data_IF_718596486373
#
_entry.id   IF_718596486373
#
_cell.length_a   1.000
_cell.length_b   1.000
_cell.length_c   1.000
_cell.angle_alpha   90.00
_cell.angle_beta   90.00
_cell.angle_gamma   90.00
#
_symmetry.space_group_name_H-M   'P 1'
#
loop_
_entity.id
_entity.type
_entity.pdbx_description
1 polymer ?
#
# COMPACT_ATOMS: atom_id res chain seq x y z
N UNK A 1 17.70 24.05 -22.83
CA UNK A 1 16.50 23.99 -22.12
C UNK A 1 16.75 22.28 -21.18
N UNK A 2 16.89 23.16 -19.82
CA UNK A 2 16.84 21.74 -18.85
C UNK A 2 15.48 21.22 -18.55
N UNK A 3 14.79 20.28 -19.09
CA UNK A 3 13.11 19.85 -19.06
C UNK A 3 14.18 19.02 -17.55
N UNK A 4 14.05 19.77 -16.24
CA UNK A 4 13.60 19.16 -15.14
C UNK A 4 12.65 18.47 -14.90
N UNK A 5 11.83 17.51 -15.72
CA UNK A 5 10.47 16.70 -15.09
C UNK A 5 10.83 15.77 -13.70
N UNK A 6 10.84 15.87 -12.59
CA UNK A 6 10.89 15.19 -11.58
C UNK A 6 8.99 14.80 -11.51
N UNK A 7 8.60 13.50 -11.97
CA UNK A 7 7.56 12.79 -12.32
C UNK A 7 6.80 12.97 -10.73
N UNK A 8 6.06 13.63 -9.66
CA UNK A 8 5.61 13.47 -8.43
C UNK A 8 4.92 12.41 -8.54
N UNK A 9 5.21 11.29 -9.05
CA UNK A 9 4.39 10.13 -9.02
C UNK A 9 3.96 9.40 -7.89
N UNK A 10 3.07 8.93 -7.12
CA UNK A 10 3.04 8.69 -5.90
C UNK A 10 3.74 6.95 -5.84
N UNK A 11 4.95 7.45 -4.75
CA UNK A 11 6.13 6.18 -5.78
C UNK A 11 6.09 5.37 -4.67
N UNK A 12 5.86 6.02 -3.39
CA UNK A 12 6.54 5.07 -1.61
C UNK A 12 5.18 5.20 -1.38
N UNK A 13 4.60 4.04 -0.25
CA UNK A 13 3.99 4.06 0.83
C UNK A 13 4.99 4.21 1.86
N UNK A 14 4.33 5.36 2.55
CA UNK A 14 5.01 5.84 4.59
C UNK A 14 4.29 5.02 4.83
N UNK A 15 4.88 3.85 5.81
CA UNK A 15 4.15 2.77 6.92
C UNK A 15 4.70 3.32 8.18
N UNK A 16 3.75 3.61 9.02
CA UNK A 16 3.86 3.75 10.66
C UNK A 16 3.69 2.43 11.31
N UNK A 17 4.81 1.42 12.03
CA UNK A 17 4.08 0.44 12.69
C UNK A 17 3.58 1.00 13.80
N UNK A 18 2.56 0.22 14.87
CA UNK A 18 2.14 0.91 16.29
C UNK A 18 2.77 0.45 17.28
N UNK A 19 4.29 0.04 17.11
CA UNK A 19 4.74 -0.20 18.26
C UNK A 19 5.60 1.32 18.71
N UNK A 20 5.81 1.20 20.29
CA UNK A 20 5.88 2.46 20.59
C UNK A 20 7.91 2.79 20.31
N UNK A 21 7.97 4.29 19.13
CA UNK A 21 9.48 4.55 18.65
C UNK A 21 9.97 3.77 17.79
N UNK A 22 8.80 3.28 16.91
CA UNK A 22 8.80 2.47 15.36
C UNK A 22 9.12 3.88 14.40
N UNK A 23 10.29 3.66 13.56
CA UNK A 23 10.66 4.24 12.20
C UNK A 23 9.55 4.25 11.31
N UNK A 24 9.27 5.16 10.87
CA UNK A 24 8.22 5.52 9.46
C UNK A 24 9.73 4.92 8.63
N UNK A 25 8.75 3.21 7.50
CA UNK A 25 9.46 2.57 6.83
C UNK A 25 8.69 3.57 5.56
N UNK A 26 9.77 3.63 4.54
CA UNK A 26 9.11 3.84 3.43
C UNK A 26 9.40 2.82 2.31
N UNK A 27 8.24 2.53 1.64
CA UNK A 27 8.14 1.19 0.73
C UNK A 27 8.29 1.84 -0.77
N UNK A 28 9.39 2.26 -1.39
CA UNK A 28 9.01 2.04 -3.11
C UNK A 28 8.08 1.24 -3.76
N UNK A 29 7.23 1.96 -4.46
CA UNK A 29 6.40 0.83 -5.52
C UNK A 29 7.01 -0.26 -6.13
N UNK A 30 8.10 0.17 -7.03
CA UNK A 30 8.39 -0.22 -8.03
C UNK A 30 9.80 -1.84 -7.30
N UNK A 31 9.97 -1.85 -5.84
CA UNK A 31 10.55 -2.87 -4.98
C UNK A 31 8.93 -3.67 -4.59
N UNK A 32 7.95 -3.38 -4.93
CA UNK A 32 6.77 -4.45 -4.18
C UNK A 32 6.85 -5.84 -5.25
N UNK A 33 7.08 -6.85 -4.16
CA UNK A 33 7.00 -7.97 -5.37
C UNK A 33 5.29 -8.24 -5.46
N UNK A 34 4.76 -8.30 -4.05
CA UNK A 34 3.61 -8.98 -3.74
C UNK A 34 2.40 -8.09 -2.61
N UNK A 35 1.23 -7.66 -3.14
CA UNK A 35 0.18 -7.02 -1.96
C UNK A 35 -0.92 -8.60 -1.86
N UNK A 36 -1.11 -9.43 -1.08
CA UNK A 36 -1.30 -10.30 -0.77
C UNK A 36 -2.82 -10.45 0.58
N UNK A 37 -4.29 -10.55 0.06
CA UNK A 37 -5.07 -10.70 1.06
C UNK A 37 -4.02 -12.12 2.20
N UNK A 38 -4.54 -11.58 3.70
CA UNK A 38 -3.96 -12.55 4.70
C UNK A 38 -5.03 -12.71 5.62
N UNK A 39 -5.42 -13.57 6.09
CA UNK A 39 -7.00 -14.10 6.49
C UNK A 39 -6.07 -14.32 8.28
N UNK A 40 -6.65 -13.68 8.68
CA UNK A 40 -6.23 -13.81 10.31
C UNK A 40 -7.17 -14.31 11.20
N UNK A 41 -7.25 -15.25 12.32
CA UNK A 41 -8.20 -15.98 12.80
C UNK A 41 -8.57 -14.71 14.08
N UNK A 42 -9.94 -14.21 14.55
CA UNK A 42 -9.77 -13.47 15.65
C UNK A 42 -10.92 -14.83 16.66
N UNK A 43 -10.30 -14.10 18.17
CA UNK A 43 -10.72 -14.52 18.89
C UNK A 43 -12.23 -15.18 19.27
N UNK A 44 -13.15 -14.09 18.48
CA UNK A 44 -14.67 -13.97 19.10
C UNK A 44 -15.37 -14.32 18.31
N UNK A 45 -15.17 -15.03 17.45
CA UNK A 45 -15.66 -15.36 15.95
C UNK A 45 -15.83 -14.72 14.17
N UNK A 46 -14.84 -14.92 14.01
CA UNK A 46 -14.41 -14.45 12.26
C UNK A 46 -13.56 -14.42 11.99
N UNK A 47 -13.17 -14.41 10.37
CA UNK A 47 -11.79 -14.26 9.98
C UNK A 47 -11.50 -12.72 9.98
N UNK A 48 -10.58 -12.16 10.35
CA UNK A 48 -10.41 -10.93 9.91
C UNK A 48 -9.33 -10.80 8.86
N UNK A 49 -9.60 -9.63 8.04
CA UNK A 49 -8.77 -9.45 6.61
C UNK A 49 -7.37 -8.69 6.85
N UNK A 50 -6.42 -9.62 6.98
CA UNK A 50 -5.09 -7.87 7.16
C UNK A 50 -4.37 -8.17 5.84
N UNK A 51 -3.72 -7.22 5.38
CA UNK A 51 -3.30 -7.01 4.18
C UNK A 51 -1.65 -7.03 4.25
N UNK A 52 -0.66 -7.78 3.49
CA UNK A 52 0.49 -8.53 3.22
C UNK A 52 1.47 -7.41 2.38
N UNK A 53 2.31 -6.58 2.65
CA UNK A 53 2.93 -6.31 1.50
C UNK A 53 4.76 -6.68 1.41
N UNK A 54 5.23 -7.45 0.38
CA UNK A 54 6.21 -7.99 0.48
C UNK A 54 6.87 -7.44 -0.58
N UNK A 55 7.96 -6.58 -0.45
CA UNK A 55 9.20 -5.97 -1.23
C UNK A 55 10.53 -6.02 -0.63
N UNK A 56 11.20 -5.43 -1.35
CA UNK A 56 12.72 -5.85 -1.52
C UNK A 56 13.73 -4.28 -1.05
N UNK A 57 13.89 -4.74 0.21
CA UNK A 57 14.65 -3.46 0.98
C UNK A 57 15.25 -3.07 -0.22
N UNK A 58 16.29 -1.44 0.37
CA UNK A 58 17.22 -0.66 -0.61
C UNK A 58 18.43 -0.86 0.82
N UNK A 59 18.56 -1.27 1.54
CA UNK A 59 19.45 -1.13 2.86
C UNK A 59 20.61 -2.09 2.39
N UNK A 60 22.09 -1.76 2.24
CA UNK A 60 23.20 -2.47 1.60
C UNK A 60 23.05 -3.02 2.93
N UNK A 61 23.34 -4.44 2.21
CA UNK A 61 23.37 -6.08 2.43
C UNK A 61 22.34 -6.78 2.88
N UNK A 62 21.14 -6.24 2.51
CA UNK A 62 20.00 -6.64 2.59
C UNK A 62 19.82 -8.02 1.15
N UNK A 63 19.72 -9.24 2.35
CA UNK A 63 19.58 -10.39 1.12
C UNK A 63 18.05 -11.00 1.17
N UNK A 64 17.20 -10.65 0.58
CA UNK A 64 15.73 -11.34 0.20
C UNK A 64 14.81 -10.29 0.72
N UNK A 65 13.61 -10.24 0.67
CA UNK A 65 12.13 -9.67 0.92
C UNK A 65 11.46 -9.50 2.14
N UNK A 66 11.35 -8.44 2.65
CA UNK A 66 10.79 -8.11 4.00
C UNK A 66 9.00 -8.28 3.54
N UNK A 67 8.64 -8.49 4.75
CA UNK A 67 6.97 -8.13 4.47
C UNK A 67 6.39 -7.51 5.77
N UNK A 68 5.44 -6.95 5.34
CA UNK A 68 4.70 -5.95 6.24
C UNK A 68 3.30 -6.38 6.31
N UNK A 69 2.76 -6.21 7.47
CA UNK A 69 1.48 -6.65 7.63
C UNK A 69 0.14 -5.41 8.02
N UNK A 70 -0.41 -4.84 7.30
CA UNK A 70 -1.53 -4.08 7.63
C UNK A 70 -2.50 -4.42 7.98
N UNK A 71 -3.18 -4.27 9.52
CA UNK A 71 -4.15 -5.19 9.93
C UNK A 71 -5.03 -4.92 11.00
N UNK A 72 -4.53 -4.16 12.17
CA UNK A 72 -5.11 -3.65 13.14
C UNK A 72 -5.40 -2.21 13.03
N UNK A 73 -6.45 -1.76 13.80
CA UNK A 73 -6.96 -0.36 13.99
C UNK A 73 -6.67 0.94 12.64
N UNK A 74 -7.09 0.18 11.45
CA UNK A 74 -7.83 0.77 10.04
C UNK A 74 -9.25 1.67 10.51
N UNK A 75 -8.74 2.97 9.89
CA UNK A 75 -10.70 3.77 9.94
C UNK A 75 -10.72 2.97 8.80
N UNK A 76 -10.15 2.26 7.62
CA UNK A 76 -11.23 1.72 5.79
C UNK A 76 -11.62 0.23 6.27
N UNK A 77 -12.06 0.07 5.70
CA UNK A 77 -12.32 -1.60 5.55
C UNK A 77 -11.62 -2.44 5.19
N UNK A 78 -10.60 -3.44 5.53
CA UNK A 78 -9.28 -3.94 4.85
C UNK A 78 -9.52 -4.53 3.38
N UNK A 79 -10.91 -4.62 3.15
CA UNK A 79 -11.01 -5.16 1.56
C UNK A 79 -10.44 -4.06 0.61
N UNK A 80 -10.81 -2.63 1.27
CA UNK A 80 -10.70 -1.40 0.24
C UNK A 80 -9.54 -1.24 0.31
N UNK A 81 -8.82 -1.43 1.29
CA UNK A 81 -7.22 -1.18 1.49
C UNK A 81 -6.79 -1.71 0.42
N UNK A 82 -6.76 -3.26 0.32
CA UNK A 82 -6.13 -4.07 -0.32
C UNK A 82 -6.54 -3.65 -1.86
N UNK A 83 -7.41 -3.40 -2.25
CA UNK A 83 -7.89 -2.93 -3.45
C UNK A 83 -7.41 -1.59 -4.24
N UNK A 84 -6.84 -0.92 -2.94
CA UNK A 84 -6.73 0.63 -3.77
C UNK A 84 -5.10 0.35 -3.19
N UNK A 85 -4.60 -0.48 -2.71
CA UNK A 85 -3.00 -0.59 -2.46
C UNK A 85 -2.54 -1.40 -3.93
N UNK A 86 -3.43 -2.69 -4.80
CA UNK A 86 -3.49 -2.87 -6.00
C UNK A 86 -3.40 -2.07 -6.95
N UNK A 87 -4.46 -1.15 -7.20
CA UNK A 87 -4.45 -0.22 -7.96
C UNK A 87 -3.47 0.36 -8.14
N UNK A 88 -2.82 1.47 -6.82
CA UNK A 88 -1.66 1.73 -6.93
C UNK A 88 -0.68 1.51 -7.37
N UNK A 89 -0.70 0.23 -6.81
CA UNK A 89 0.72 -0.52 -7.33
C UNK A 89 1.00 -1.22 -9.19
N UNK A 90 -0.19 -1.06 -9.72
CA UNK A 90 -0.30 -1.78 -11.03
C UNK A 90 -0.11 0.07 -11.95
N UNK A 91 -1.07 0.75 -11.53
CA UNK A 91 -0.85 2.13 -12.11
C UNK A 91 0.37 3.13 -12.36
N UNK A 92 1.68 2.55 -12.75
CA UNK A 92 2.79 3.04 -13.06
C UNK A 92 2.76 4.25 -13.62
N UNK A 93 1.99 4.19 -14.45
CA UNK A 93 2.21 5.45 -15.77
C UNK A 93 0.99 6.23 -15.38
N UNK A 94 0.24 6.42 -14.65
CA UNK A 94 -1.04 6.76 -14.57
C UNK A 94 -0.27 8.48 -14.31
N UNK A 95 -1.07 9.71 -14.54
CA UNK A 95 -1.11 11.00 -13.93
C UNK A 95 -0.89 11.09 -12.16
N UNK A 96 -0.02 11.41 -11.43
CA UNK A 96 0.01 11.77 -9.58
C UNK A 96 -1.68 11.91 -9.15
N UNK A 97 -1.84 13.01 -9.57
CA UNK A 97 -3.21 13.44 -9.06
C UNK A 97 -4.34 12.35 -9.70
N UNK A 98 -4.82 11.93 -10.68
CA UNK A 98 -5.82 10.97 -11.03
C UNK A 98 -5.77 9.58 -9.75
N UNK A 99 -4.71 9.15 -9.84
CA UNK A 99 -4.05 8.61 -9.27
C UNK A 99 -4.44 8.20 -7.60
N UNK A 100 -3.96 9.40 -6.88
CA UNK A 100 -4.36 9.37 -5.96
C UNK A 100 -5.99 9.62 -5.87
N UNK A 101 -6.62 10.50 -6.24
CA UNK A 101 -7.72 10.50 -6.54
C UNK A 101 -8.99 8.91 -6.42
N UNK A 102 -7.92 8.37 -7.55
CA UNK A 102 -8.73 7.16 -7.63
C UNK A 102 -8.34 5.69 -6.52
N UNK A 103 -7.27 6.24 -5.41
CA UNK A 103 -6.81 5.35 -4.74
C UNK A 103 -8.21 5.95 -3.37
N UNK A 104 -7.74 7.22 -3.24
CA UNK A 104 -8.75 7.64 -2.18
C UNK A 104 -10.39 7.19 -2.63
N UNK A 105 -10.77 7.31 -3.66
CA UNK A 105 -11.94 6.59 -3.74
C UNK A 105 -12.50 4.83 -3.42
N UNK A 106 -11.40 4.67 -4.11
CA UNK A 106 -11.56 3.30 -3.51
C UNK A 106 -11.29 2.80 -2.02
N UNK A 107 -10.25 3.45 -1.13
CA UNK A 107 -10.62 3.28 0.31
C UNK A 107 -11.42 3.78 0.76
N UNK A 108 -12.41 4.90 0.78
CA UNK A 108 -13.42 5.23 0.85
C UNK A 108 -15.04 4.16 0.36
N UNK A 109 -14.39 2.86 -0.35
CA UNK A 109 -15.36 2.02 -0.79
C UNK A 109 -16.50 2.40 -1.63
N UNK A 110 -15.64 3.56 -2.75
CA UNK A 110 -16.34 4.19 -3.71
C UNK A 110 -15.86 3.08 -5.04
N UNK A 111 -16.91 2.98 -5.71
CA UNK A 111 -16.75 2.33 -7.40
C UNK A 111 -16.71 2.90 -8.03
N UNK A 112 -15.44 2.71 -8.94
CA UNK A 112 -15.25 3.58 -10.16
C UNK A 112 -16.61 3.42 -11.46
N UNK A 113 -17.42 1.86 -11.61
CA UNK A 113 -18.20 1.67 -12.14
C UNK A 113 -19.33 2.51 -12.24
N UNK A 114 -18.96 3.76 -13.21
CA UNK A 114 -19.66 4.49 -13.51
C UNK A 114 -19.61 5.52 -14.38
N UNK A 115 -18.66 5.32 -14.98
CA UNK A 115 -18.52 6.43 -16.44
C UNK A 115 -18.58 5.77 -17.74
#
# INVERSE_FOLDING_TARGET
MASMSSAYHPSALVVRFAERGSELTEIRRELIESIEPRPTPQPVSGTWLEVAITYRPVEAGSVGTKTVIIGLRLTVQPINLLNALVVWKDSANENPSELLDRVELVLRGRSMAGV
#
